data_IF_694243962610
#
_entry.id   IF_694243962610
#
_cell.length_a   1.000
_cell.length_b   1.000
_cell.length_c   1.000
_cell.angle_alpha   90.00
_cell.angle_beta   90.00
_cell.angle_gamma   90.00
#
_symmetry.space_group_name_H-M   'P 1'
#
loop_
_entity.id
_entity.type
_entity.pdbx_description
1 polymer ?
#
# COMPACT_ATOMS: atom_id res chain seq x y z
N UNK A 1 9.42 2.76 -17.13
CA UNK A 1 10.56 3.39 -17.57
C UNK A 1 11.82 2.64 -17.72
N UNK A 2 12.66 2.71 -16.96
CA UNK A 2 13.79 1.37 -16.89
C UNK A 2 13.51 0.37 -17.01
N UNK A 3 13.07 -0.16 -15.67
CA UNK A 3 12.57 -1.94 -16.16
C UNK A 3 11.60 -2.53 -17.34
N UNK A 4 10.96 -1.09 -17.54
CA UNK A 4 10.27 -1.30 -18.85
C UNK A 4 11.31 -1.53 -19.95
N UNK A 5 12.21 -1.39 -20.27
CA UNK A 5 13.43 -1.43 -21.26
C UNK A 5 14.20 -2.53 -21.27
N UNK A 6 14.10 -3.23 -20.06
CA UNK A 6 14.73 -5.11 -20.51
C UNK A 6 13.59 -6.05 -20.12
N UNK A 7 12.16 -5.12 -19.94
CA UNK A 7 11.10 -6.51 -20.00
C UNK A 7 10.86 -6.90 -18.99
N UNK A 8 11.14 -6.07 -18.29
CA UNK A 8 10.98 -6.44 -16.42
C UNK A 8 9.84 -6.01 -16.17
N UNK A 9 8.74 -6.71 -15.73
CA UNK A 9 7.24 -6.13 -14.88
C UNK A 9 7.28 -5.48 -14.08
N UNK A 10 6.59 -4.68 -13.72
CA UNK A 10 6.41 -4.46 -12.04
C UNK A 10 5.44 -4.99 -11.40
N UNK A 11 5.89 -4.73 -10.31
CA UNK A 11 4.88 -5.15 -8.63
C UNK A 11 5.19 -4.28 -7.61
N UNK A 12 4.26 -3.09 -7.24
CA UNK A 12 4.82 -2.47 -6.25
C UNK A 12 4.47 -3.31 -4.98
N UNK A 13 5.60 -2.98 -3.86
CA UNK A 13 4.52 -3.90 -2.59
C UNK A 13 3.94 -3.01 -2.17
N UNK A 14 2.76 -3.42 -2.14
CA UNK A 14 1.52 -3.04 -1.52
C UNK A 14 1.20 -3.54 -0.40
N UNK A 15 1.44 -4.02 1.32
CA UNK A 15 1.32 -4.79 1.95
C UNK A 15 0.27 -3.40 2.95
N UNK A 16 -0.31 -3.58 4.05
CA UNK A 16 -1.19 -2.88 4.76
C UNK A 16 -0.65 -2.22 5.94
N UNK A 17 0.85 -2.14 5.53
CA UNK A 17 1.24 -1.03 6.77
C UNK A 17 1.70 0.53 5.64
N UNK A 18 1.06 0.19 4.61
CA UNK A 18 1.45 1.72 3.13
C UNK A 18 -0.55 2.21 3.78
N UNK A 19 0.01 3.42 3.96
CA UNK A 19 -1.27 4.13 3.79
C UNK A 19 -2.19 4.15 2.26
N UNK A 20 -3.78 4.42 3.00
CA UNK A 20 -4.41 4.60 1.59
C UNK A 20 -3.71 4.99 0.29
N UNK A 21 -3.38 6.55 0.87
CA UNK A 21 -2.56 7.45 -0.11
C UNK A 21 -1.97 6.52 -1.39
N UNK A 22 -0.54 5.68 -0.12
CA UNK A 22 -0.02 5.54 -1.19
C UNK A 22 -0.53 3.92 -2.06
N UNK A 23 -1.42 3.87 -1.51
CA UNK A 23 -1.91 2.65 -1.93
C UNK A 23 -3.08 2.96 -3.63
N UNK A 24 -3.26 4.58 -3.59
CA UNK A 24 -3.73 5.04 -4.56
C UNK A 24 -2.66 5.86 -5.53
N UNK A 25 -1.30 5.94 -5.45
CA UNK A 25 -0.65 6.36 -6.09
C UNK A 25 0.16 5.25 -6.72
N UNK A 26 0.17 4.27 -6.21
CA UNK A 26 0.69 2.80 -6.99
C UNK A 26 -0.45 2.42 -8.16
N UNK A 27 -1.74 2.34 -7.61
CA UNK A 27 -2.65 2.31 -8.37
C UNK A 27 -2.34 3.37 -9.75
N UNK A 28 -2.34 4.33 -9.55
CA UNK A 28 -2.28 5.71 -10.72
C UNK A 28 -0.93 5.51 -11.61
N UNK A 29 0.05 4.72 -11.14
CA UNK A 29 1.39 4.27 -11.67
C UNK A 29 0.72 3.06 -12.73
N UNK A 30 0.35 2.04 -11.95
CA UNK A 30 -0.49 0.82 -12.67
C UNK A 30 -0.91 1.15 -13.74
N UNK A 31 -1.96 1.75 -13.72
CA UNK A 31 -2.48 2.37 -15.40
C UNK A 31 -1.70 3.21 -16.52
N UNK A 32 -0.85 3.74 -16.06
CA UNK A 32 -0.17 4.46 -16.57
C UNK A 32 1.01 4.01 -17.64
N UNK A 33 1.73 2.84 -16.72
CA UNK A 33 2.68 2.21 -17.00
C UNK A 33 2.39 0.90 -18.15
N UNK A 34 3.48 0.73 -19.35
CA UNK A 34 2.98 -0.81 -20.03
C UNK A 34 3.23 -2.12 -19.55
N UNK A 35 4.04 -2.41 -18.38
CA UNK A 35 4.93 -3.19 -17.90
C UNK A 35 4.56 -3.76 -16.61
N UNK A 36 3.29 -3.08 -16.37
CA UNK A 36 2.70 -3.41 -15.48
C UNK A 36 2.60 -5.05 -14.91
N UNK A 37 3.10 -5.34 -13.63
CA UNK A 37 2.88 -7.49 -13.90
C UNK A 37 1.68 -7.59 -13.15
N UNK A 38 1.45 -7.14 -11.19
CA UNK A 38 0.32 -6.96 -10.73
C UNK A 38 0.40 -6.19 -9.49
N UNK A 39 -0.55 -5.75 -8.83
CA UNK A 39 -0.58 -4.70 -7.78
C UNK A 39 -1.01 -5.71 -6.53
N UNK A 40 -0.49 -5.71 -5.61
CA UNK A 40 -0.57 -6.36 -4.28
C UNK A 40 -1.28 -5.18 -3.86
N UNK A 41 -2.62 -6.02 -3.27
CA UNK A 41 -3.48 -5.43 -2.23
C UNK A 41 -4.03 -6.24 -1.19
N UNK A 42 -4.10 -5.57 0.44
CA UNK A 42 -4.01 -6.21 1.63
C UNK A 42 -5.76 -5.75 1.68
N UNK A 43 -6.52 -6.23 2.12
CA UNK A 43 -7.75 -6.35 3.04
C UNK A 43 -7.87 -5.08 3.84
N UNK A 44 -8.05 -3.56 3.70
CA UNK A 44 -8.26 -2.91 4.27
C UNK A 44 -9.59 -2.40 5.07
N UNK A 45 -9.23 -2.59 6.84
CA UNK A 45 -10.06 -1.87 7.87
C UNK A 45 -11.10 -0.86 7.61
N UNK A 46 -12.64 -0.96 7.86
CA UNK A 46 -13.37 0.19 7.13
C UNK A 46 -12.85 1.38 7.71
N UNK A 47 -12.05 1.58 8.84
CA UNK A 47 -11.61 2.94 9.05
C UNK A 47 -10.70 3.70 8.22
N UNK A 48 -10.41 2.84 7.51
CA UNK A 48 -9.42 3.21 6.32
C UNK A 48 -10.39 4.61 5.21
N UNK A 49 -11.37 3.80 4.73
CA UNK A 49 -12.37 4.23 3.95
C UNK A 49 -12.90 5.73 4.51
N UNK A 50 -13.16 5.43 6.07
CA UNK A 50 -13.50 6.89 6.69
C UNK A 50 -12.15 7.73 6.98
N UNK A 51 -11.31 7.38 7.27
CA UNK A 51 -10.28 8.35 7.49
C UNK A 51 -9.39 8.60 6.45
N UNK A 52 -9.83 7.97 5.10
CA UNK A 52 -9.06 8.31 3.80
C UNK A 52 -10.29 7.94 2.99
N UNK A 53 -11.13 8.95 2.52
CA UNK A 53 -12.24 9.01 1.78
C UNK A 53 -11.45 9.24 0.26
N UNK A 54 -12.14 8.31 -0.64
CA UNK A 54 -11.62 7.81 -2.25
C UNK A 54 -10.16 6.83 -2.16
N UNK A 55 -9.90 6.46 -0.59
CA UNK A 55 -9.46 4.84 -0.88
C UNK A 55 -10.10 4.26 -2.05
N UNK A 56 -8.84 3.34 -2.88
CA UNK A 56 -9.08 2.63 -3.81
C UNK A 56 -10.01 1.17 -3.54
N UNK A 57 -11.28 0.92 -4.30
CA UNK A 57 -12.07 0.02 -4.22
C UNK A 57 -11.65 -1.31 -4.90
N UNK A 58 -11.63 -2.26 -4.52
CA UNK A 58 -11.82 -4.05 -5.12
C UNK A 58 -12.57 -4.34 -5.35
N UNK A 59 -13.26 -4.79 -6.72
CA UNK A 59 -14.42 -5.50 -6.68
C UNK A 59 -13.70 -6.75 -8.18
N UNK A 60 -14.70 -7.44 -8.22
CA UNK A 60 -14.14 -8.75 -9.10
C UNK A 60 -12.52 -9.28 -9.22
N UNK A 61 -12.07 -8.71 -8.62
CA UNK A 61 -10.46 -8.95 -8.35
C UNK A 61 -10.02 -7.53 -9.39
N UNK A 62 -10.26 -6.83 -9.36
CA UNK A 62 -9.78 -5.41 -9.63
C UNK A 62 -10.15 -4.03 -8.65
N UNK A 63 -9.01 -3.36 -8.86
CA UNK A 63 -9.14 -2.21 -8.05
C UNK A 63 -9.27 -1.15 -9.12
N UNK A 64 -10.19 -0.02 -8.20
CA UNK A 64 -10.57 1.06 -8.83
C UNK A 64 -10.60 2.28 -7.83
N UNK A 65 -10.24 3.42 -8.73
CA UNK A 65 -9.70 5.02 -7.80
C UNK A 65 -10.96 5.90 -8.24
N UNK A 66 -11.02 6.48 -7.25
CA UNK A 66 -12.06 8.05 -8.02
C UNK A 66 -11.31 8.24 -8.85
N UNK A 67 -12.40 9.67 -10.32
CA UNK A 67 -12.35 9.57 -10.88
C UNK A 67 -11.54 11.67 -10.59
N UNK A 68 -11.98 11.75 -9.55
CA UNK A 68 -11.51 13.14 -8.92
C UNK A 68 -10.35 13.60 -9.06
N UNK A 69 -9.76 14.72 -9.13
CA UNK A 69 -8.51 15.48 -9.72
C UNK A 69 -7.35 14.88 -8.37
N UNK A 70 -6.21 14.99 -8.96
CA UNK A 70 -4.90 14.18 -7.82
C UNK A 70 -4.80 13.21 -7.86
N UNK A 71 -4.57 12.65 -6.61
CA UNK A 71 -4.71 10.79 -6.42
C UNK A 71 -6.43 10.55 -6.18
N UNK A 72 -7.30 11.64 -6.21
CA UNK A 72 -8.69 11.29 -5.90
C UNK A 72 -9.04 11.15 -4.81
N UNK A 73 -8.35 10.91 -3.20
CA UNK A 73 -7.96 10.87 -2.23
C UNK A 73 -7.55 11.74 -1.28
N UNK A 74 -8.09 11.88 -0.01
CA UNK A 74 -8.03 12.99 1.04
C UNK A 74 -7.55 12.30 2.63
N UNK A 75 -7.68 13.19 3.30
CA UNK A 75 -7.30 12.85 4.80
C UNK A 75 -8.14 13.49 5.52
N UNK A 76 -8.97 12.83 6.59
CA UNK A 76 -9.38 13.38 7.95
C UNK A 76 -8.93 13.55 8.85
N UNK A 77 -8.02 14.60 9.22
CA UNK A 77 -6.89 14.85 10.57
C UNK A 77 -7.87 14.61 11.79
N UNK A 78 -9.08 15.07 11.90
CA UNK A 78 -9.88 15.51 13.11
C UNK A 78 -10.13 13.67 13.46
N UNK A 79 -10.62 12.63 12.37
CA UNK A 79 -10.79 11.19 12.94
C UNK A 79 -8.98 10.48 12.94
N UNK A 80 -8.29 11.41 11.94
CA UNK A 80 -6.56 10.42 12.72
C UNK A 80 -6.32 11.10 13.83
N UNK A 81 -6.34 12.06 14.78
CA UNK A 81 -6.12 12.08 15.67
C UNK A 81 -7.10 11.35 16.71
N UNK A 82 -7.54 10.73 16.88
CA UNK A 82 -8.49 9.75 17.41
C UNK A 82 -7.41 8.43 17.26
N UNK A 83 -6.32 8.24 16.69
CA UNK A 83 -5.54 6.82 16.64
C UNK A 83 -4.34 7.51 16.58
N UNK A 84 -3.59 7.64 17.79
CA UNK A 84 -2.28 8.28 17.89
C UNK A 84 -1.41 7.16 17.26
N UNK A 85 0.04 7.19 16.69
CA UNK A 85 0.49 6.35 16.94
C UNK A 85 1.21 5.74 17.83
N UNK A 86 1.73 4.68 18.03
CA UNK A 86 2.05 3.44 19.37
C UNK A 86 3.55 3.29 18.83
N UNK A 87 4.03 3.70 20.16
CA UNK A 87 5.89 3.41 19.56
C UNK A 87 5.87 1.68 20.30
N UNK A 88 5.21 0.94 19.85
CA UNK A 88 5.51 -0.26 19.85
C UNK A 88 6.60 -1.06 18.96
N UNK A 89 7.47 -2.40 20.04
CA UNK A 89 8.47 -3.20 19.31
C UNK A 89 7.91 -3.66 18.28
N UNK A 90 8.54 -4.16 17.42
CA UNK A 90 8.11 -5.15 16.14
C UNK A 90 9.43 -6.40 16.09
N UNK A 91 8.77 -7.50 16.53
CA UNK A 91 9.67 -8.17 17.31
C UNK A 91 10.04 -9.29 15.89
N UNK A 92 9.27 -9.49 15.12
CA UNK A 92 9.09 -10.46 14.69
C UNK A 92 10.85 -10.04 13.37
N UNK A 93 11.56 -8.90 13.47
CA UNK A 93 12.88 -8.59 12.86
C UNK A 93 13.71 -8.62 13.61
N UNK A 94 13.49 -9.26 15.01
CA UNK A 94 14.94 -10.08 15.72
C UNK A 94 15.32 -11.51 15.63
N UNK A 95 14.84 -11.97 14.53
CA UNK A 95 14.81 -13.69 13.98
C UNK A 95 16.13 -13.81 14.21
N UNK A 96 16.21 -14.97 15.06
CA UNK A 96 17.28 -15.76 15.06
C UNK A 96 17.55 -17.12 14.52
N UNK A 97 18.57 -17.80 14.08
CA UNK A 97 18.58 -19.18 13.64
C UNK A 97 18.39 -20.21 15.26
N UNK A 98 18.17 -21.45 15.02
CA UNK A 98 18.56 -22.11 16.06
C UNK A 98 19.89 -22.18 17.23
N UNK A 99 20.56 -21.64 16.62
CA UNK A 99 22.52 -21.42 17.32
C UNK A 99 22.43 -20.10 17.58
N UNK A 100 21.30 -19.09 17.44
CA UNK A 100 21.64 -17.83 18.22
C UNK A 100 21.83 -16.29 17.02
N UNK A 101 22.20 -17.39 15.71
CA UNK A 101 22.63 -16.25 14.69
C UNK A 101 21.62 -15.36 14.56
N UNK A 102 22.22 -14.04 13.72
CA UNK A 102 20.66 -12.85 13.73
C UNK A 102 20.57 -13.68 12.06
N UNK A 103 19.44 -13.58 11.84
CA UNK A 103 19.11 -13.44 10.19
C UNK A 103 18.84 -12.22 9.97
N UNK A 104 18.90 -11.87 8.76
CA UNK A 104 17.67 -11.00 8.31
C UNK A 104 16.30 -11.30 8.05
N UNK A 105 15.46 -10.64 8.56
CA UNK A 105 14.19 -11.37 8.66
C UNK A 105 13.61 -11.27 7.11
#
# INVERSE_FOLDING_TARGET
>A
AFCEQFGVRMAWHGPPDISPIGHAANVHIDMVINNLGIQEWPELHEIFYEMFPGTPVVDGGYISVSDKPGLGIDFDEKLAAKFPCRNEKTPWIEMRLPDGTIQKP
#
